data_IF_100667038408
#
_entry.id   IF_100667038408
#
_cell.length_a   1.000
_cell.length_b   1.000
_cell.length_c   1.000
_cell.angle_alpha   90.00
_cell.angle_beta   90.00
_cell.angle_gamma   90.00
#
_symmetry.space_group_name_H-M   'P 1'
#
loop_
_entity.id
_entity.type
_entity.pdbx_description
1 polymer ?
#
# COMPACT_ATOMS: atom_id res chain seq x y z
N UNK A 1 21.32 43.48 -18.58
CA UNK A 1 19.40 42.67 -18.70
C UNK A 1 19.87 41.27 -19.01
N UNK A 2 20.06 40.91 -20.27
CA UNK A 2 19.96 39.64 -20.90
C UNK A 2 20.73 38.37 -19.68
N UNK A 3 21.95 38.85 -19.56
CA UNK A 3 22.47 37.92 -18.38
C UNK A 3 21.86 37.28 -17.02
N UNK A 4 21.20 38.40 -16.56
CA UNK A 4 20.40 38.53 -15.33
C UNK A 4 19.38 37.44 -15.44
N UNK A 5 18.57 37.70 -16.27
CA UNK A 5 17.75 36.47 -17.25
C UNK A 5 17.94 35.40 -17.49
N UNK A 6 18.98 35.60 -17.77
CA UNK A 6 19.53 33.77 -18.45
C UNK A 6 20.16 33.45 -17.07
N UNK A 7 20.53 33.91 -15.74
CA UNK A 7 20.70 33.40 -14.67
C UNK A 7 19.40 32.78 -14.01
N UNK A 8 18.68 33.33 -13.92
CA UNK A 8 16.91 33.58 -13.49
C UNK A 8 16.31 32.15 -13.97
N UNK A 9 16.62 31.80 -15.53
CA UNK A 9 15.84 30.94 -15.99
C UNK A 9 16.92 29.39 -15.62
N UNK A 10 17.90 29.88 -15.53
CA UNK A 10 18.88 28.26 -15.44
C UNK A 10 18.51 28.21 -13.77
N UNK A 11 18.29 28.98 -12.90
CA UNK A 11 18.07 28.77 -11.41
C UNK A 11 16.97 27.83 -11.49
N UNK A 12 16.04 28.75 -12.32
CA UNK A 12 14.32 27.65 -12.38
C UNK A 12 14.41 26.65 -12.65
N UNK A 13 14.70 26.44 -13.54
CA UNK A 13 15.41 25.25 -14.03
C UNK A 13 15.96 23.88 -13.13
N UNK A 14 16.93 24.58 -12.64
CA UNK A 14 17.50 24.21 -11.26
C UNK A 14 16.80 23.62 -10.00
N UNK A 15 15.59 24.37 -9.49
CA UNK A 15 14.68 24.31 -8.73
C UNK A 15 13.50 23.56 -9.30
N UNK A 16 13.22 23.67 -10.29
CA UNK A 16 11.86 22.78 -11.00
C UNK A 16 12.65 21.29 -10.96
N UNK A 17 13.84 21.17 -11.60
CA UNK A 17 14.54 19.46 -11.64
C UNK A 17 14.32 19.09 -10.28
N UNK A 18 15.36 20.00 -9.29
CA UNK A 18 14.86 19.45 -7.61
C UNK A 18 13.92 19.22 -7.02
N UNK A 19 12.71 20.21 -7.12
CA UNK A 19 11.40 19.91 -6.88
C UNK A 19 10.74 18.85 -7.35
N UNK A 20 11.24 18.25 -8.72
CA UNK A 20 10.52 17.46 -9.50
C UNK A 20 11.12 16.04 -8.76
N UNK A 21 12.40 15.95 -8.51
CA UNK A 21 13.30 15.01 -8.05
C UNK A 21 12.48 14.81 -6.56
N UNK A 22 12.53 15.47 -5.25
CA UNK A 22 11.82 15.07 -4.06
C UNK A 22 10.56 14.49 -4.54
N UNK A 23 9.80 15.56 -4.84
CA UNK A 23 8.23 14.93 -5.52
C UNK A 23 7.62 13.66 -6.21
N UNK A 24 8.73 13.17 -7.03
CA UNK A 24 8.94 11.79 -7.39
C UNK A 24 9.44 10.85 -6.47
N UNK A 25 10.19 11.46 -5.79
CA UNK A 25 10.95 10.29 -4.90
C UNK A 25 9.83 10.04 -3.42
N UNK A 26 9.66 10.71 -3.29
CA UNK A 26 8.63 11.04 -2.01
C UNK A 26 7.24 10.82 -1.98
N UNK A 27 7.29 11.91 -3.27
CA UNK A 27 5.16 11.66 -3.17
C UNK A 27 5.12 10.93 -4.34
N UNK A 28 5.97 10.55 -5.64
CA UNK A 28 5.96 10.62 -6.76
C UNK A 28 5.61 8.78 -6.97
N UNK A 29 5.23 7.73 -8.04
CA UNK A 29 4.69 6.59 -8.25
C UNK A 29 6.31 5.92 -8.25
N UNK A 30 6.89 5.65 -7.82
CA UNK A 30 8.20 4.56 -7.80
C UNK A 30 7.72 3.43 -7.96
N UNK A 31 8.00 3.22 -9.58
CA UNK A 31 7.90 1.82 -10.28
C UNK A 31 8.06 0.11 -9.21
N UNK A 32 8.60 0.23 -8.33
CA UNK A 32 9.56 -0.82 -8.30
C UNK A 32 8.89 -0.83 -6.79
N UNK A 33 8.75 -0.10 -5.70
CA UNK A 33 8.18 0.14 -4.46
C UNK A 33 6.37 -0.11 -4.28
N UNK A 34 5.67 0.46 -5.75
CA UNK A 34 4.43 0.18 -5.63
C UNK A 34 4.22 -0.64 -6.24
N UNK A 35 4.41 -1.87 -6.70
CA UNK A 35 3.76 -3.00 -7.29
C UNK A 35 3.62 -4.12 -6.29
N UNK A 36 2.24 -4.84 -5.68
CA UNK A 36 2.33 -6.01 -5.36
C UNK A 36 3.49 -6.90 -5.73
N UNK A 37 4.07 -7.68 -4.13
CA UNK A 37 4.97 -8.85 -4.22
C UNK A 37 3.52 -9.78 -3.06
N UNK A 38 3.99 -11.14 -4.43
CA UNK A 38 4.24 -12.12 -3.42
C UNK A 38 5.09 -12.59 -2.87
N UNK A 39 5.55 -13.57 -1.42
CA UNK A 39 6.12 -14.15 -1.05
C UNK A 39 6.06 -15.27 -0.73
N UNK A 40 6.72 -16.43 -1.45
CA UNK A 40 6.14 -17.54 -0.83
C UNK A 40 6.06 -18.36 0.64
N UNK A 41 5.37 -18.57 1.85
CA UNK A 41 5.86 -19.28 2.91
C UNK A 41 5.49 -21.04 2.55
N UNK A 42 5.66 -22.07 3.14
CA UNK A 42 5.53 -23.40 2.82
C UNK A 42 4.28 -23.92 2.10
N UNK A 43 4.29 -24.65 1.58
CA UNK A 43 3.13 -25.28 0.45
C UNK A 43 1.67 -25.44 1.44
N UNK A 44 2.06 -25.61 2.93
CA UNK A 44 0.95 -26.39 3.74
C UNK A 44 0.56 -24.89 5.04
N UNK A 45 0.96 -23.74 4.33
CA UNK A 45 0.46 -23.14 4.83
C UNK A 45 -0.65 -22.56 4.56
N UNK A 46 -1.99 -22.36 5.45
CA UNK A 46 -3.02 -22.44 5.61
C UNK A 46 -3.41 -20.61 5.88
N UNK A 47 -2.88 -20.17 5.93
CA UNK A 47 -2.81 -18.26 5.99
C UNK A 47 -2.29 -17.72 5.42
N UNK A 48 -2.67 -16.48 4.02
CA UNK A 48 -1.95 -15.45 3.57
C UNK A 48 -2.08 -14.51 4.09
N UNK A 49 -1.06 -13.45 4.75
CA UNK A 49 -1.02 -12.25 5.08
C UNK A 49 -1.00 -11.15 4.25
N UNK A 50 -1.99 -10.34 3.94
CA UNK A 50 -1.36 -8.99 3.13
C UNK A 50 -0.97 -7.98 3.87
N UNK A 51 0.54 -7.56 3.81
CA UNK A 51 0.95 -6.37 4.21
C UNK A 51 0.65 -4.88 3.34
N UNK A 52 0.10 -4.13 4.52
CA UNK A 52 -0.04 -3.03 3.46
C UNK A 52 1.20 -1.86 4.08
N UNK A 53 1.50 -1.19 3.19
CA UNK A 53 2.72 -0.32 3.78
C UNK A 53 2.20 1.19 3.92
N UNK A 54 2.73 2.11 5.01
CA UNK A 54 2.87 3.53 5.05
C UNK A 54 2.98 3.75 4.15
N UNK A 55 2.65 5.61 4.57
CA UNK A 55 3.10 6.24 3.31
C UNK A 55 4.25 6.90 3.42
N UNK A 56 5.23 6.84 2.09
CA UNK A 56 6.50 7.08 1.81
C UNK A 56 7.47 6.38 2.70
N UNK A 57 6.70 4.57 2.59
CA UNK A 57 7.72 3.58 3.15
C UNK A 57 8.16 2.96 1.85
N UNK A 58 9.52 2.15 2.07
CA UNK A 58 9.97 1.80 0.66
C UNK A 58 10.18 0.47 1.42
N UNK A 59 10.20 -0.86 0.78
CA UNK A 59 10.19 -2.51 0.50
C UNK A 59 11.23 -2.54 1.14
N UNK A 60 12.56 -1.92 1.76
CA UNK A 60 13.33 -2.07 2.79
C UNK A 60 12.85 -1.79 4.45
N UNK A 61 11.84 -0.65 4.42
CA UNK A 61 11.19 -0.64 5.60
C UNK A 61 10.37 -1.85 6.17
N UNK A 62 9.76 -2.31 5.06
CA UNK A 62 8.75 -3.45 5.35
C UNK A 62 9.53 -4.98 5.23
N UNK A 63 11.05 -4.59 5.05
CA UNK A 63 11.98 -5.76 5.15
C UNK A 63 11.77 -6.69 6.69
N UNK A 64 11.78 -5.50 7.79
CA UNK A 64 11.96 -7.13 9.12
C UNK A 64 10.30 -7.58 9.11
N UNK A 65 9.15 -7.02 8.63
CA UNK A 65 7.96 -7.45 8.75
C UNK A 65 7.78 -8.72 8.29
N UNK A 66 8.09 -8.72 6.62
CA UNK A 66 8.22 -9.53 5.72
C UNK A 66 9.36 -10.91 6.03
N UNK A 67 10.16 -10.29 6.79
CA UNK A 67 11.46 -11.60 7.17
C UNK A 67 11.05 -12.20 8.53
N UNK A 68 10.06 -11.96 8.82
CA UNK A 68 9.51 -12.23 10.51
C UNK A 68 8.25 -13.34 9.78
N UNK A 69 7.34 -12.83 8.56
CA UNK A 69 6.66 -14.14 8.46
C UNK A 69 7.13 -15.32 7.67
N UNK A 70 8.33 -15.16 6.72
CA UNK A 70 9.11 -15.39 5.97
C UNK A 70 9.63 -16.77 7.02
N UNK A 71 10.83 -16.42 8.09
CA UNK A 71 10.91 -17.01 9.20
C UNK A 71 9.97 -18.20 9.52
N UNK A 72 8.42 -17.70 10.03
CA UNK A 72 7.65 -18.50 10.10
C UNK A 72 7.05 -19.73 9.34
N UNK A 73 7.52 -19.46 7.89
CA UNK A 73 6.78 -19.65 6.59
C UNK A 73 5.22 -19.69 6.13
N UNK A 74 4.97 -17.85 6.23
CA UNK A 74 3.87 -17.93 6.25
C UNK A 74 3.87 -17.23 4.81
N UNK A 75 2.96 -16.91 3.66
CA UNK A 75 2.94 -16.65 2.63
C UNK A 75 2.48 -15.47 3.01
N UNK A 76 3.24 -14.15 2.23
CA UNK A 76 2.96 -13.01 2.62
C UNK A 76 2.38 -12.59 0.76
N UNK A 77 1.09 -11.45 0.86
CA UNK A 77 1.17 -10.45 -0.38
C UNK A 77 1.40 -8.78 0.63
N UNK A 78 2.61 -8.46 -0.38
CA UNK A 78 2.74 -6.77 0.29
C UNK A 78 2.46 -5.78 -0.82
N UNK A 79 2.06 -4.49 -0.32
CA UNK A 79 1.44 -3.40 -1.47
C UNK A 79 2.11 -1.88 -0.46
N UNK A 80 2.66 -1.09 -1.19
CA UNK A 80 3.06 0.57 -0.59
C UNK A 80 2.51 1.24 -1.34
N UNK A 81 0.70 1.33 -0.95
CA UNK A 81 0.08 3.12 -2.15
C UNK A 81 1.41 3.80 -1.87
N UNK A 82 1.31 4.75 -3.13
CA UNK A 82 1.99 5.76 -3.02
C UNK A 82 1.73 6.61 -2.31
N UNK A 83 2.48 7.77 -1.74
CA UNK A 83 2.10 8.88 -0.64
C UNK A 83 1.12 9.69 -1.67
N UNK A 84 1.39 10.01 -3.19
CA UNK A 84 0.60 10.77 -3.80
C UNK A 84 -1.28 10.60 -3.65
N UNK A 85 -1.24 9.06 -3.67
CA UNK A 85 -2.68 8.98 -3.57
C UNK A 85 -3.38 9.24 -2.03
N UNK A 86 -2.29 9.07 -1.31
CA UNK A 86 -3.07 9.65 0.03
C UNK A 86 -3.22 11.09 -0.02
N UNK A 87 -2.40 11.92 -0.31
CA UNK A 87 -2.29 13.28 -0.69
C UNK A 87 -3.61 13.50 -1.55
N UNK A 88 -3.59 13.02 -2.61
CA UNK A 88 -4.32 13.71 -3.92
C UNK A 88 -5.53 12.82 -4.33
N UNK A 89 -5.67 11.84 -3.60
CA UNK A 89 -7.12 10.76 -3.43
C UNK A 89 -6.75 9.43 -4.14
N UNK A 90 -7.62 8.38 -3.91
CA UNK A 90 -6.87 7.19 -4.24
C UNK A 90 -7.17 6.80 -5.29
N UNK A 91 -6.40 6.31 -6.29
CA UNK A 91 -6.28 5.48 -7.44
C UNK A 91 -7.32 4.36 -7.50
N UNK A 92 -8.59 4.08 -7.81
CA UNK A 92 -9.04 3.22 -8.02
C UNK A 92 -8.98 1.72 -8.74
N UNK A 93 -8.29 2.32 -9.42
CA UNK A 93 -7.36 1.19 -10.32
C UNK A 93 -6.14 0.60 -9.63
N UNK A 94 -5.55 1.05 -8.85
CA UNK A 94 -4.89 0.36 -8.38
C UNK A 94 -5.54 -0.76 -6.38
N UNK A 95 -6.34 -0.32 -6.06
CA UNK A 95 -6.97 -0.99 -5.47
C UNK A 95 -7.67 -1.99 -6.10
N UNK A 96 -8.35 -2.07 -7.08
CA UNK A 96 -8.57 -3.12 -8.04
C UNK A 96 -7.38 -3.91 -8.23
N UNK A 97 -6.27 -4.09 -8.71
CA UNK A 97 -5.31 -4.32 -8.73
C UNK A 97 -4.44 -4.97 -7.55
N UNK A 98 -4.53 -4.63 -6.93
CA UNK A 98 -4.63 -5.59 -4.89
C UNK A 98 -5.59 -6.36 -4.79
N UNK A 99 -6.43 -6.14 -4.79
CA UNK A 99 -7.77 -7.30 -4.92
C UNK A 99 -7.40 -8.62 -6.06
N UNK A 100 -7.44 -8.37 -7.30
CA UNK A 100 -6.94 -8.85 -8.53
C UNK A 100 -5.97 -10.13 -7.98
N UNK A 101 -4.84 -9.10 -7.64
CA UNK A 101 -3.66 -9.88 -7.20
C UNK A 101 -3.96 -10.63 -5.71
N UNK A 102 -4.72 -10.32 -4.75
CA UNK A 102 -5.29 -11.12 -3.59
C UNK A 102 -5.88 -12.40 -4.12
N UNK A 103 -6.86 -12.21 -5.34
CA UNK A 103 -7.43 -13.52 -5.44
C UNK A 103 -6.78 -14.36 -6.16
N UNK A 104 -5.50 -13.88 -7.15
CA UNK A 104 -4.53 -14.56 -7.79
C UNK A 104 -3.87 -15.36 -7.00
N UNK A 105 -3.73 -14.77 -5.80
CA UNK A 105 -2.60 -15.36 -4.91
C UNK A 105 -3.15 -16.60 -3.71
N UNK A 106 -4.63 -16.09 -3.79
CA UNK A 106 -5.49 -16.90 -2.74
C UNK A 106 -6.08 -18.32 -3.30
N UNK A 107 -5.31 -19.06 -4.55
CA UNK A 107 -6.06 -19.72 -5.45
C UNK A 107 -6.25 -20.85 -4.71
N UNK A 108 -5.13 -21.31 -3.52
CA UNK A 108 -5.69 -22.38 -2.81
C UNK A 108 -6.87 -22.15 -1.10
N UNK A 109 -7.63 -21.46 -1.55
CA UNK A 109 -8.33 -20.47 -0.40
C UNK A 109 -8.06 -20.58 0.69
N UNK A 110 -6.63 -19.60 1.02
CA UNK A 110 -5.75 -19.72 2.11
C UNK A 110 -6.97 -18.81 2.96
N UNK A 111 -6.75 -18.62 4.05
CA UNK A 111 -7.58 -17.06 5.08
C UNK A 111 -6.42 -16.31 5.40
N UNK A 112 -7.14 -15.32 5.01
CA UNK A 112 -6.49 -14.17 5.09
C UNK A 112 -6.53 -13.16 6.20
N UNK A 113 -5.38 -12.72 6.50
CA UNK A 113 -5.20 -11.82 7.78
C UNK A 113 -4.83 -10.38 7.01
N UNK A 114 -5.13 -9.17 6.97
CA UNK A 114 -4.75 -8.18 6.81
C UNK A 114 -3.56 -7.36 8.22
N UNK A 115 -2.63 -7.00 7.71
CA UNK A 115 -1.48 -6.46 8.24
C UNK A 115 -1.48 -4.96 7.64
N UNK A 116 -2.06 -4.15 8.65
CA UNK A 116 -1.96 -2.39 7.52
C UNK A 116 -0.84 -1.92 8.72
N UNK A 117 -0.63 -0.83 8.06
CA UNK A 117 0.16 0.29 8.77
C UNK A 117 -0.04 1.75 8.32
N UNK A 118 0.05 2.32 9.57
CA UNK A 118 -0.17 3.78 9.88
C UNK A 118 -1.85 4.45 8.83
N UNK A 119 -1.77 5.17 8.72
CA UNK A 119 -2.81 6.19 8.12
C UNK A 119 -2.87 5.86 6.82
N UNK A 120 -2.07 5.54 6.08
CA UNK A 120 -2.08 4.92 4.64
C UNK A 120 -2.56 3.46 4.28
N UNK A 121 -2.52 2.50 5.14
CA UNK A 121 -2.55 1.27 5.27
C UNK A 121 -3.71 1.12 5.73
N UNK A 122 -4.29 2.25 6.24
CA UNK A 122 -6.14 2.35 7.17
C UNK A 122 -7.21 2.99 5.76
N UNK A 123 -6.39 3.78 4.69
CA UNK A 123 -7.02 4.48 3.75
C UNK A 123 -7.15 3.10 2.76
N UNK A 124 -6.39 2.87 2.57
CA UNK A 124 -6.77 1.52 1.37
C UNK A 124 -7.33 0.60 1.91
N UNK A 125 -6.85 0.15 2.83
CA UNK A 125 -8.12 -1.03 3.83
C UNK A 125 -9.77 -0.81 3.25
N UNK A 126 -9.84 0.79 3.84
CA UNK A 126 -11.08 1.01 3.97
C UNK A 126 -11.62 0.90 2.55
N UNK A 127 -10.79 1.26 1.10
CA UNK A 127 -11.10 1.50 0.13
C UNK A 127 -11.50 0.11 -0.34
N UNK A 128 -10.64 -0.55 -0.56
CA UNK A 128 -10.66 -2.56 -0.74
C UNK A 128 -11.86 -2.84 -0.20
N UNK A 129 -12.13 -3.01 1.70
CA UNK A 129 -13.01 -3.48 1.77
C UNK A 129 -14.25 -2.65 1.60
N UNK A 130 -14.64 -1.46 0.93
CA UNK A 130 -15.94 -1.04 0.60
C UNK A 130 -15.70 -1.79 -0.84
N UNK A 131 -14.84 -1.77 -2.05
CA UNK A 131 -15.10 -2.35 -3.09
C UNK A 131 -15.23 -3.69 -3.03
N UNK A 132 -14.79 -4.53 -2.16
CA UNK A 132 -15.83 -5.76 -1.73
C UNK A 132 -16.53 -6.19 -1.09
N UNK A 133 -17.49 -4.92 -0.45
CA UNK A 133 -18.85 -4.93 -0.32
C UNK A 133 -19.57 -4.59 -1.30
N UNK A 134 -19.45 -3.38 -2.40
CA UNK A 134 -19.79 -3.24 -3.32
C UNK A 134 -19.88 -4.14 -4.96
N UNK A 135 -19.10 -4.56 -4.93
CA UNK A 135 -18.43 -5.46 -6.13
C UNK A 135 -18.71 -7.19 -5.55
N UNK A 136 -19.49 -7.90 -6.54
CA UNK A 136 -19.58 -9.49 -5.97
C UNK A 136 -18.51 -10.28 -6.34
N UNK A 137 -17.47 -9.53 -7.23
CA UNK A 137 -16.27 -10.31 -8.28
C UNK A 137 -15.17 -10.45 -6.72
N UNK A 138 -15.25 -9.47 -5.67
CA UNK A 138 -14.39 -9.58 -4.69
C UNK A 138 -15.23 -10.09 -3.31
N UNK A 139 -16.35 -10.68 -3.23
CA UNK A 139 -17.51 -11.67 -2.12
C UNK A 139 -16.41 -12.26 -1.79
N UNK A 140 -15.61 -13.51 -2.15
CA UNK A 140 -14.60 -14.43 -2.07
C UNK A 140 -13.44 -14.10 -0.66
N UNK A 141 -12.87 -12.62 -1.03
CA UNK A 141 -12.09 -12.33 -0.45
C UNK A 141 -12.75 -11.52 0.71
N UNK A 142 -13.81 -11.58 0.72
CA UNK A 142 -14.47 -11.05 2.02
C UNK A 142 -14.82 -12.32 3.49
N UNK A 143 -15.21 -13.57 2.20
CA UNK A 143 -15.14 -14.70 3.00
C UNK A 143 -14.17 -15.49 3.55
N UNK A 144 -12.81 -15.16 2.91
CA UNK A 144 -11.29 -15.44 3.36
C UNK A 144 -10.55 -14.77 4.34
N UNK A 145 -11.09 -13.52 4.40
CA UNK A 145 -10.92 -12.19 5.61
C UNK A 145 -10.96 -12.85 6.69
N UNK A 146 -10.05 -13.33 7.42
CA UNK A 146 -10.08 -14.07 8.92
C UNK A 146 -9.99 -12.76 10.27
N UNK A 147 -8.99 -11.76 10.25
CA UNK A 147 -8.63 -10.57 10.88
C UNK A 147 -7.86 -9.73 10.43
N UNK A 148 -7.84 -8.25 10.99
CA UNK A 148 -6.97 -7.52 10.63
C UNK A 148 -6.19 -6.72 12.04
N UNK A 149 -4.90 -6.70 11.80
CA UNK A 149 -4.12 -6.41 12.42
C UNK A 149 -3.75 -4.62 12.42
N UNK A 150 -3.91 -4.34 13.21
CA UNK A 150 -3.73 -2.61 12.89
C UNK A 150 -2.51 -2.24 13.94
N UNK A 151 -1.41 -1.43 12.83
CA UNK A 151 0.28 -1.37 13.45
C UNK A 151 -0.14 -0.08 13.40
N UNK A 152 -0.05 0.95 14.37
CA UNK A 152 0.00 2.41 14.38
C UNK A 152 -0.67 3.26 13.79
N UNK A 153 -1.99 2.44 13.67
CA UNK A 153 -3.44 3.24 12.55
C UNK A 153 -3.77 4.81 13.42
N UNK A 154 -4.33 4.84 12.69
CA UNK A 154 -5.05 6.32 13.59
C UNK A 154 -6.55 5.43 13.99
N UNK A 155 -7.22 5.98 15.25
CA UNK A 155 -8.24 5.56 15.68
C UNK A 155 -9.68 6.68 16.07
N UNK A 156 -10.41 6.79 15.57
CA UNK A 156 -11.39 7.87 15.84
C UNK A 156 -11.95 7.30 17.15
N UNK A 157 -12.27 7.77 18.33
CA UNK A 157 -13.23 7.23 19.34
C UNK A 157 -14.75 8.07 19.11
N UNK A 158 -15.23 7.33 18.57
CA UNK A 158 -17.26 7.75 18.69
C UNK A 158 -17.25 8.29 20.20
N UNK A 159 -17.25 9.61 20.07
CA UNK A 159 -18.13 9.98 21.39
C UNK A 159 -19.28 9.77 21.55
N UNK A 160 -19.70 8.68 22.12
CA UNK A 160 -20.81 8.09 22.88
C UNK A 160 -21.75 9.17 23.71
N UNK A 161 -22.12 10.09 23.05
CA UNK A 161 -23.10 11.36 23.52
C UNK A 161 -24.43 11.60 22.39
N UNK A 162 -25.05 10.71 22.29
CA UNK A 162 -26.23 11.12 21.68
C UNK A 162 -26.96 10.01 22.38
#
# INVERSE_FOLDING_TARGET
>A
MFFILFIVIILGCILYKISDYYVRRYLGFNSIDHTPVYTPGSSHASVLVCVLGWGGCTRRHLRRILDFYSLHEISTVSWINPMFNYIFGVDMKQIERILDFLIHENRDTKNIIIHLHSNNGALVWSHMLHTMKTNEHYNQLLINIKGVIFDSSPYTRLNSSS
#
